data_IF_331678759032
#
_entry.id   IF_331678759032
#
_cell.length_a   1.000
_cell.length_b   1.000
_cell.length_c   1.000
_cell.angle_alpha   90.00
_cell.angle_beta   90.00
_cell.angle_gamma   90.00
#
_symmetry.space_group_name_H-M   'P 1'
#
loop_
_entity.id
_entity.type
_entity.pdbx_description
1 polymer ?
#
# COMPACT_ATOMS: atom_id res chain seq x y z
N UNK A 1 -14.34 12.82 -26.23
CA UNK A 1 -14.20 11.83 -26.38
C UNK A 1 -12.37 11.96 -25.72
N UNK A 2 -12.20 10.76 -24.70
CA UNK A 2 -11.23 10.98 -23.70
C UNK A 2 -9.97 11.14 -24.64
N UNK A 3 -9.10 11.38 -24.12
CA UNK A 3 -7.35 10.88 -24.65
C UNK A 3 -6.52 10.42 -24.22
N UNK A 4 -6.76 10.84 -22.33
CA UNK A 4 -5.83 9.83 -21.02
C UNK A 4 -6.48 9.77 -20.24
N UNK A 5 -6.14 8.82 -19.18
CA UNK A 5 -6.86 8.56 -17.77
C UNK A 5 -7.29 9.80 -17.00
N UNK A 6 -6.46 11.11 -17.19
CA UNK A 6 -6.43 11.80 -16.61
C UNK A 6 -7.69 12.64 -16.93
N UNK A 7 -7.71 12.55 -18.09
CA UNK A 7 -9.19 13.53 -18.23
C UNK A 7 -10.69 12.42 -17.91
N UNK A 8 -10.86 10.86 -18.03
CA UNK A 8 -11.44 10.24 -17.55
C UNK A 8 -11.57 10.53 -16.04
N UNK A 9 -10.94 10.62 -15.19
CA UNK A 9 -10.47 10.99 -13.89
C UNK A 9 -11.62 12.16 -13.63
N UNK A 10 -10.87 13.14 -14.12
CA UNK A 10 -11.95 14.57 -14.18
C UNK A 10 -13.10 14.36 -14.79
N UNK A 11 -13.83 13.33 -15.40
CA UNK A 11 -15.01 13.36 -16.06
C UNK A 11 -15.87 12.81 -14.79
N UNK A 12 -15.22 11.47 -14.08
CA UNK A 12 -15.50 10.70 -13.42
C UNK A 12 -16.07 11.37 -11.39
N UNK A 13 -14.70 12.53 -11.78
CA UNK A 13 -15.37 13.76 -10.29
C UNK A 13 -16.27 14.64 -10.53
N UNK A 14 -16.62 14.84 -11.76
CA UNK A 14 -17.68 15.90 -12.60
C UNK A 14 -19.46 15.01 -11.86
N UNK A 15 -19.60 14.00 -11.61
CA UNK A 15 -20.83 13.58 -11.48
C UNK A 15 -21.98 13.04 -12.27
N UNK A 16 -21.48 13.01 -13.57
CA UNK A 16 -21.60 12.16 -14.72
C UNK A 16 -22.62 10.79 -14.28
N UNK A 17 -21.75 10.16 -13.60
CA UNK A 17 -22.20 8.76 -12.82
C UNK A 17 -22.29 8.86 -11.36
N UNK A 18 -22.86 8.18 -10.77
CA UNK A 18 -23.11 7.97 -9.35
C UNK A 18 -21.86 6.98 -9.05
N UNK A 19 -20.79 7.66 -7.93
CA UNK A 19 -19.98 7.15 -7.34
C UNK A 19 -19.98 6.90 -6.26
N UNK A 20 -19.89 5.84 -5.52
CA UNK A 20 -19.64 5.82 -3.56
C UNK A 20 -18.72 7.03 -3.16
N UNK A 21 -19.28 7.40 -2.06
CA UNK A 21 -18.39 8.27 -1.43
C UNK A 21 -17.18 7.78 -1.12
N UNK A 22 -16.48 6.38 -0.85
CA UNK A 22 -15.36 5.76 -0.64
C UNK A 22 -14.79 5.64 -1.84
N UNK A 23 -15.29 5.62 -3.32
CA UNK A 23 -14.69 5.74 -4.58
C UNK A 23 -14.20 7.08 -4.62
N UNK A 24 -15.24 7.87 -4.78
CA UNK A 24 -15.40 10.06 -4.97
C UNK A 24 -13.43 10.03 -4.12
N UNK A 25 -13.41 9.60 -3.07
CA UNK A 25 -12.53 10.08 -2.39
C UNK A 25 -10.75 10.00 -2.94
N UNK A 26 -10.94 8.36 -3.53
CA UNK A 26 -9.73 7.75 -3.97
C UNK A 26 -9.63 8.89 -5.10
N UNK A 27 -10.73 8.97 -6.17
CA UNK A 27 -10.57 9.20 -7.57
C UNK A 27 -9.71 11.09 -7.10
N UNK A 28 -10.32 11.81 -6.07
CA UNK A 28 -9.82 13.07 -5.71
C UNK A 28 -9.22 12.97 -4.96
N UNK A 29 -8.42 12.02 -4.51
CA UNK A 29 -6.78 11.94 -4.51
C UNK A 29 -5.87 12.04 -4.96
N UNK A 30 -6.34 11.08 -6.47
CA UNK A 30 -5.74 10.89 -7.67
C UNK A 30 -5.44 12.11 -8.40
N UNK A 31 -6.39 12.74 -8.31
CA UNK A 31 -6.17 14.01 -8.92
C UNK A 31 -5.69 15.29 -8.33
N UNK A 32 -5.71 15.34 -6.66
CA UNK A 32 -4.96 15.95 -6.55
C UNK A 32 -2.90 15.39 -6.23
N UNK A 33 -2.87 14.04 -6.39
CA UNK A 33 -1.64 13.50 -6.82
C UNK A 33 -1.19 14.33 -8.08
N UNK A 34 -1.89 14.02 -8.87
CA UNK A 34 -1.69 14.08 -10.95
C UNK A 34 -1.19 15.70 -10.56
N UNK A 35 -2.18 17.29 -9.68
CA UNK A 35 -1.91 18.36 -9.89
C UNK A 35 -0.66 18.68 -9.50
N UNK A 36 -0.26 18.31 -8.11
CA UNK A 36 0.99 18.52 -7.83
C UNK A 36 1.91 17.99 -7.96
N UNK A 37 2.28 17.45 -9.20
CA UNK A 37 2.86 16.69 -10.62
C UNK A 37 4.12 15.39 -9.76
N UNK A 38 3.28 14.73 -9.14
CA UNK A 38 3.80 13.79 -8.37
C UNK A 38 3.16 12.27 -9.32
N UNK A 39 4.49 11.26 -9.26
CA UNK A 39 3.49 9.97 -9.77
C UNK A 39 2.73 8.98 -9.44
N UNK A 40 1.67 8.54 -9.88
CA UNK A 40 0.84 7.43 -9.27
C UNK A 40 1.63 6.04 -9.01
N UNK A 41 1.51 5.08 -8.23
CA UNK A 41 1.90 3.73 -8.31
C UNK A 41 1.15 2.93 -9.25
N UNK A 42 1.90 1.45 -9.05
CA UNK A 42 1.39 0.67 -9.54
C UNK A 42 0.07 0.22 -9.66
N UNK A 43 -0.61 0.19 -8.53
CA UNK A 43 -1.53 -0.73 -7.30
C UNK A 43 -2.64 0.47 -7.90
N UNK A 44 -2.25 2.03 -7.53
CA UNK A 44 -3.48 3.19 -7.58
C UNK A 44 -3.76 2.96 -9.58
N UNK A 45 -3.04 2.86 -9.98
CA UNK A 45 -3.53 2.27 -11.40
C UNK A 45 -4.43 1.50 -11.31
N UNK A 46 -4.13 -0.13 -10.97
CA UNK A 46 -4.57 -1.00 -10.74
C UNK A 46 -6.30 -1.12 -9.83
N UNK A 47 -6.32 -0.72 -8.82
CA UNK A 47 -7.40 0.13 -8.59
C UNK A 47 -8.34 0.78 -9.78
N UNK A 48 -7.91 1.73 -10.04
CA UNK A 48 -8.62 3.11 -11.04
C UNK A 48 -9.57 2.08 -12.30
N UNK A 49 -8.30 0.96 -12.75
CA UNK A 49 -9.14 0.18 -13.71
C UNK A 49 -10.22 -0.30 -12.87
N UNK A 50 -10.00 -1.53 -11.49
CA UNK A 50 -10.76 -2.01 -11.32
C UNK A 50 -12.42 -1.52 -11.10
N UNK A 51 -12.12 -0.07 -10.81
CA UNK A 51 -13.18 0.83 -10.60
C UNK A 51 -13.87 1.76 -11.39
N UNK A 52 -13.33 1.41 -12.78
CA UNK A 52 -14.12 1.54 -13.98
C UNK A 52 -14.82 0.26 -14.41
N UNK A 53 -14.70 -0.76 -14.13
CA UNK A 53 -15.42 -2.13 -13.99
C UNK A 53 -16.38 -1.97 -13.20
N UNK A 54 -15.92 -1.63 -12.02
CA UNK A 54 -17.39 -1.71 -11.20
C UNK A 54 -18.82 -0.35 -11.59
N UNK A 55 -18.42 0.65 -12.61
CA UNK A 55 -18.95 1.28 -12.78
C UNK A 55 -19.53 1.23 -14.38
N UNK A 56 -19.19 0.00 -15.02
CA UNK A 56 -19.17 -0.27 -16.18
C UNK A 56 -20.31 0.13 -16.76
N UNK A 57 -21.41 -0.59 -16.06
CA UNK A 57 -22.99 0.23 -16.43
C UNK A 57 -23.26 1.49 -16.78
N UNK A 58 -23.09 2.03 -16.05
CA UNK A 58 -23.17 3.44 -15.62
C UNK A 58 -22.37 4.59 -17.38
N UNK A 59 -20.75 3.62 -16.83
CA UNK A 59 -20.25 4.36 -18.31
C UNK A 59 -20.98 3.95 -20.00
N UNK A 60 -21.55 2.30 -19.90
CA UNK A 60 -21.79 2.46 -20.93
C UNK A 60 -23.45 3.11 -21.08
N UNK A 61 -24.18 3.55 -20.49
CA UNK A 61 -25.16 4.25 -20.29
C UNK A 61 -24.84 5.89 -20.78
N UNK A 62 -24.29 6.28 -20.73
CA UNK A 62 -23.22 7.48 -20.85
C UNK A 62 -22.26 6.87 -22.69
N UNK A 63 -22.80 6.08 -23.16
CA UNK A 63 -22.36 5.76 -24.31
C UNK A 63 -20.43 5.32 -24.07
N UNK A 64 -20.49 5.47 -23.29
CA UNK A 64 -18.72 4.97 -23.41
C UNK A 64 -18.37 3.61 -23.30
N UNK A 65 -17.39 3.14 -24.11
CA UNK A 65 -16.94 1.84 -24.38
C UNK A 65 -16.06 1.74 -23.14
N UNK A 66 -16.01 0.33 -22.37
CA UNK A 66 -15.42 0.40 -21.09
C UNK A 66 -14.15 -0.57 -21.59
N UNK A 67 -13.42 -1.40 -22.81
CA UNK A 67 -11.98 -1.34 -23.43
C UNK A 67 -11.29 0.09 -24.30
N UNK A 68 -12.71 0.36 -24.55
CA UNK A 68 -11.58 1.86 -24.88
C UNK A 68 -10.99 2.66 -23.81
N UNK A 69 -12.11 2.72 -22.44
CA UNK A 69 -11.26 3.27 -21.13
C UNK A 69 -10.64 2.83 -20.83
N UNK A 70 -10.09 1.55 -20.65
CA UNK A 70 -9.04 0.50 -20.08
C UNK A 70 -7.99 0.86 -20.68
N UNK A 71 -7.91 1.52 -22.18
CA UNK A 71 -6.67 1.12 -23.13
C UNK A 71 -6.53 2.67 -23.23
N UNK A 72 -7.12 3.40 -21.92
CA UNK A 72 -6.54 5.06 -22.68
C UNK A 72 -5.36 5.44 -21.65
N UNK A 73 -4.59 5.73 -22.05
CA UNK A 73 -2.64 5.92 -21.33
C UNK A 73 -3.04 6.91 -20.36
N UNK A 74 -1.77 6.73 -19.20
CA UNK A 74 -1.80 8.05 -18.09
C UNK A 74 -0.65 8.70 -18.81
N UNK A 75 -1.09 10.47 -19.02
CA UNK A 75 0.31 10.91 -19.23
C UNK A 75 1.52 10.88 -17.92
N UNK A 76 0.66 10.80 -16.33
CA UNK A 76 1.33 10.74 -14.88
C UNK A 76 2.30 9.77 -15.11
N UNK A 77 3.58 9.63 -14.54
CA UNK A 77 4.22 8.46 -14.40
C UNK A 77 3.94 7.53 -13.56
N UNK A 78 4.21 6.35 -13.75
CA UNK A 78 3.30 5.25 -13.14
C UNK A 78 4.86 4.95 -12.87
N UNK A 79 5.06 4.65 -11.32
CA UNK A 79 6.00 3.59 -10.99
C UNK A 79 5.40 2.66 -10.14
N UNK A 80 6.24 1.33 -9.49
CA UNK A 80 6.23 0.66 -9.06
C UNK A 80 6.19 0.37 -7.82
N UNK A 81 5.15 0.17 -7.19
CA UNK A 81 4.76 0.21 -5.66
C UNK A 81 6.20 -0.45 -4.75
N UNK A 82 6.64 0.24 -4.28
CA UNK A 82 7.51 -0.36 -3.17
C UNK A 82 7.20 -1.95 -2.65
N UNK A 83 7.54 -2.63 -3.10
CA UNK A 83 7.14 -4.07 -2.16
C UNK A 83 7.49 -3.79 -0.88
N UNK A 84 6.17 -3.74 -0.03
CA UNK A 84 6.08 -4.06 1.31
C UNK A 84 6.88 -5.45 1.60
N UNK A 85 7.56 -4.76 2.48
CA UNK A 85 8.31 -6.49 2.90
C UNK A 85 7.49 -7.28 3.24
N UNK A 86 7.09 -8.37 2.35
CA UNK A 86 6.06 -9.24 2.74
C UNK A 86 7.02 -10.36 3.71
N UNK A 87 8.13 -9.91 3.99
CA UNK A 87 8.77 -11.24 5.44
C UNK A 87 9.56 -10.05 6.13
N UNK A 88 10.08 -10.78 7.81
CA UNK A 88 10.59 -10.44 8.29
C UNK A 88 11.80 -10.54 8.70
N UNK A 89 12.76 -9.83 8.76
CA UNK A 89 14.26 -9.75 8.90
C UNK A 89 14.89 -9.64 10.31
N UNK A 90 15.82 -10.88 10.35
CA UNK A 90 16.34 -10.85 11.66
C UNK A 90 17.73 -11.04 11.31
N UNK A 91 18.29 -9.76 11.93
CA UNK A 91 19.94 -9.90 12.48
C UNK A 91 20.64 -9.34 13.34
N UNK A 92 21.95 -10.25 13.98
CA UNK A 92 22.91 -9.66 15.27
C UNK A 92 23.46 -8.77 14.68
N UNK A 93 23.81 -7.68 15.31
CA UNK A 93 25.17 -6.39 14.84
C UNK A 93 25.25 -5.78 16.17
N UNK A 94 26.69 -5.86 16.53
CA UNK A 94 27.00 -5.36 17.85
C UNK A 94 26.47 -5.64 18.99
N UNK A 95 25.64 -6.96 19.20
CA UNK A 95 25.45 -7.75 20.18
C UNK A 95 24.33 -7.27 20.44
N UNK A 96 23.45 -6.47 19.57
CA UNK A 96 22.02 -6.45 19.28
C UNK A 96 21.22 -7.47 18.13
N UNK A 97 20.25 -7.67 18.66
CA UNK A 97 19.29 -8.52 17.69
C UNK A 97 18.34 -6.91 16.84
N UNK A 98 18.37 -7.07 15.95
CA UNK A 98 17.83 -6.29 15.05
C UNK A 98 16.61 -7.27 14.37
N UNK A 99 15.30 -6.19 14.31
CA UNK A 99 14.17 -7.02 14.18
C UNK A 99 13.55 -6.25 12.79
N UNK A 100 13.46 -6.04 11.32
CA UNK A 100 13.57 -5.75 10.32
C UNK A 100 11.79 -6.23 9.66
N UNK A 101 10.75 -5.63 10.23
CA UNK A 101 9.13 -6.19 9.51
C UNK A 101 8.86 -5.51 8.74
N UNK A 102 7.70 -5.83 8.24
CA UNK A 102 6.49 -5.26 7.47
C UNK A 102 5.63 -4.82 9.22
N UNK A 103 4.61 -4.06 8.80
CA UNK A 103 3.49 -3.22 9.81
C UNK A 103 2.92 -4.68 9.72
N UNK A 104 2.79 -4.90 11.21
CA UNK A 104 1.81 -5.81 11.75
C UNK A 104 1.32 -5.42 13.14
N UNK A 105 -0.14 -5.16 13.87
CA UNK A 105 -0.61 -4.96 14.73
C UNK A 105 -0.35 -5.71 15.38
N UNK A 106 -0.57 -7.01 15.09
CA UNK A 106 -0.74 -8.31 16.41
C UNK A 106 1.28 -9.17 16.61
N UNK A 107 2.01 -8.52 15.93
CA UNK A 107 3.55 -8.61 15.90
C UNK A 107 4.69 -7.91 16.09
N UNK A 108 3.25 -6.78 17.03
CA UNK A 108 3.97 -5.57 17.46
C UNK A 108 3.30 -5.89 19.02
N UNK A 109 1.70 -6.24 18.92
CA UNK A 109 1.73 -6.70 20.43
C UNK A 109 2.29 -7.51 20.82
N UNK A 110 2.57 -8.59 20.16
CA UNK A 110 3.27 -9.90 21.05
C UNK A 110 4.92 -9.25 21.21
N UNK A 111 5.40 -8.68 20.79
CA UNK A 111 7.01 -7.82 20.82
C UNK A 111 6.42 -7.78 22.56
N UNK A 112 5.72 -6.12 22.55
CA UNK A 112 5.59 -5.64 24.10
C UNK A 112 4.64 -6.62 24.77
N UNK A 113 4.51 -7.51 25.42
CA UNK A 113 3.85 -8.82 25.93
C UNK A 113 5.09 -9.31 26.50
N UNK A 114 6.15 -9.40 25.92
CA UNK A 114 7.65 -10.54 26.12
C UNK A 114 7.87 -9.53 27.07
N UNK A 115 8.03 -10.66 28.57
CA UNK A 115 8.51 -9.93 29.89
C UNK A 115 10.41 -9.91 30.19
N UNK A 116 11.30 -10.23 29.05
CA UNK A 116 12.43 -10.51 28.98
C UNK A 116 13.01 -9.55 28.32
N UNK A 117 11.77 -9.53 27.16
CA UNK A 117 12.83 -8.41 26.32
C UNK A 117 12.27 -6.71 25.62
N UNK A 118 13.29 -5.97 26.40
CA UNK A 118 13.06 -4.61 25.94
C UNK A 118 13.33 -4.22 24.52
N UNK A 119 12.26 -4.78 23.47
CA UNK A 119 12.32 -4.22 22.66
C UNK A 119 12.32 -3.07 21.94
N UNK A 120 13.17 -1.77 21.61
CA UNK A 120 13.14 -0.86 21.38
C UNK A 120 12.55 -0.41 19.58
N UNK A 121 11.94 0.41 19.77
CA UNK A 121 11.71 1.09 18.04
C UNK A 121 12.30 1.77 17.98
N UNK A 122 13.41 1.81 17.14
CA UNK A 122 13.77 3.06 16.24
C UNK A 122 13.65 3.40 15.03
N UNK A 123 12.62 4.71 15.31
CA UNK A 123 12.26 5.66 13.97
C UNK A 123 13.01 6.28 13.11
N UNK A 124 14.14 6.29 12.86
CA UNK A 124 14.92 6.36 12.63
C UNK A 124 15.49 5.61 11.40
N UNK A 125 15.69 4.24 11.59
CA UNK A 125 15.94 3.11 10.86
C UNK A 125 15.04 2.54 10.89
N UNK A 126 13.92 2.71 11.41
CA UNK A 126 12.19 2.00 11.36
C UNK A 126 12.25 0.31 11.71
N UNK A 127 13.19 0.02 12.73
CA UNK A 127 13.56 -1.28 13.65
C UNK A 127 13.28 -1.71 14.45
N UNK A 128 13.11 -2.96 15.30
CA UNK A 128 13.07 -2.81 16.57
C UNK A 128 14.61 -3.74 16.77
N UNK A 129 15.01 -3.06 18.29
CA UNK A 129 16.10 -3.74 18.51
C UNK A 129 15.90 -4.07 20.02
N UNK A 130 17.06 -4.88 20.77
CA UNK A 130 16.83 -5.32 22.14
C UNK A 130 18.11 -6.37 21.79
N UNK A 131 19.11 -6.10 23.27
CA UNK A 131 19.72 -7.11 23.47
C UNK A 131 19.80 -8.81 22.54
N UNK A 132 21.23 -9.10 22.89
CA UNK A 132 21.17 -10.43 22.53
C UNK A 132 21.07 -11.72 23.80
N UNK A 133 20.17 -12.62 23.41
CA UNK A 133 20.68 -13.30 24.58
C UNK A 133 19.59 -14.96 23.60
N UNK A 134 20.08 -15.41 24.49
CA UNK A 134 19.92 -17.18 23.55
C UNK A 134 17.99 -17.19 23.73
N UNK A 135 17.22 -16.34 24.91
CA UNK A 135 15.68 -16.42 25.14
C UNK A 135 15.31 -15.38 24.10
N UNK A 136 16.20 -13.95 23.91
CA UNK A 136 15.74 -13.19 22.97
C UNK A 136 15.53 -13.71 21.47
N UNK A 137 16.52 -14.40 21.41
CA UNK A 137 16.88 -14.99 19.76
C UNK A 137 15.54 -15.70 19.61
N UNK A 138 15.14 -16.81 20.86
CA UNK A 138 14.30 -17.86 20.34
C UNK A 138 12.97 -17.09 20.47
N UNK A 139 12.38 -16.02 21.40
CA UNK A 139 11.35 -15.39 21.16
C UNK A 139 10.97 -14.71 19.84
N UNK A 140 11.88 -14.18 19.27
CA UNK A 140 12.09 -13.66 17.93
C UNK A 140 11.62 -14.45 16.64
N UNK A 141 12.69 -15.96 16.77
CA UNK A 141 12.19 -16.93 16.02
C UNK A 141 10.78 -17.06 15.71
N UNK A 142 10.10 -17.25 17.34
CA UNK A 142 8.93 -17.52 17.10
C UNK A 142 7.60 -16.47 16.59
N UNK A 143 8.05 -15.40 17.07
CA UNK A 143 7.04 -14.78 17.01
C UNK A 143 7.06 -14.24 14.78
N UNK A 144 8.36 -14.58 14.67
CA UNK A 144 8.47 -14.84 13.02
C UNK A 144 7.83 -15.95 11.85
N UNK A 145 8.10 -16.43 12.83
CA UNK A 145 7.21 -17.53 12.42
C UNK A 145 6.01 -17.58 12.30
N UNK A 146 5.65 -16.97 13.15
CA UNK A 146 3.88 -17.09 13.73
C UNK A 146 3.53 -16.27 12.93
N UNK A 147 4.00 -14.77 12.66
CA UNK A 147 3.15 -13.83 11.89
C UNK A 147 3.89 -13.55 10.59
N UNK A 148 4.62 -13.92 10.13
CA UNK A 148 5.66 -14.22 8.88
C UNK A 148 5.80 -15.06 8.08
N UNK A 149 4.77 -15.93 7.53
CA UNK A 149 5.07 -16.91 6.64
C UNK A 149 6.27 -17.34 5.62
N UNK A 150 7.39 -17.51 5.81
CA UNK A 150 8.37 -17.82 4.67
C UNK A 150 7.49 -18.38 3.61
#
# INVERSE_FOLDING_TARGET
MFNLKEDLLKYLLKGYIHVSKKDYSFFNNLIHIIDQKNTLTTNQSILFDKLLNKYQRQLKKENHNLDHLLNLKWDTTIVESKKEFLQAYLSLENGLLIIKSPFNSKFIQDLRRLKYNAYVWDKSKKIYTAPFSTISLKHAIDLITKHFKS
#
